data_IF_188786580329
#
_entry.id   IF_188786580329
#
_cell.length_a   1.000
_cell.length_b   1.000
_cell.length_c   1.000
_cell.angle_alpha   90.00
_cell.angle_beta   90.00
_cell.angle_gamma   90.00
#
_symmetry.space_group_name_H-M   'P 1'
#
loop_
_entity.id
_entity.type
_entity.pdbx_description
1 polymer ?
#
# COMPACT_ATOMS: atom_id res chain seq x y z
N UNK A 1 -5.73 2.00 14.01
CA UNK A 1 -4.27 2.05 13.18
C UNK A 1 -3.38 1.45 13.52
N UNK A 2 -2.96 0.26 12.82
CA UNK A 2 -1.70 -0.28 13.42
C UNK A 2 0.12 1.09 13.24
N UNK A 3 0.89 0.28 14.31
CA UNK A 3 2.31 0.77 14.14
C UNK A 3 2.99 1.11 12.94
N UNK A 4 2.37 0.11 12.40
CA UNK A 4 3.38 -0.11 10.64
C UNK A 4 2.60 1.22 9.71
N UNK A 5 1.38 1.30 9.69
CA UNK A 5 0.55 2.35 9.22
C UNK A 5 0.76 3.38 9.49
N UNK A 6 1.34 3.62 10.88
CA UNK A 6 1.41 5.33 11.35
C UNK A 6 2.76 5.68 10.67
N UNK A 7 3.94 4.44 10.74
CA UNK A 7 5.34 5.24 10.12
C UNK A 7 4.96 5.50 8.82
N UNK A 8 4.06 4.74 7.85
CA UNK A 8 4.46 4.58 6.19
C UNK A 8 3.34 6.10 6.32
N UNK A 9 2.15 6.55 7.14
CA UNK A 9 1.49 7.88 6.90
C UNK A 9 2.08 8.79 7.56
N UNK A 10 3.35 8.95 8.02
CA UNK A 10 4.12 9.63 8.71
C UNK A 10 4.94 10.31 7.47
N UNK A 11 5.85 9.29 7.24
CA UNK A 11 6.29 9.26 6.41
C UNK A 11 5.96 9.67 4.89
N UNK A 12 4.67 9.66 4.25
CA UNK A 12 4.13 9.69 3.48
C UNK A 12 3.85 11.46 3.14
N UNK A 13 3.31 11.76 4.37
CA UNK A 13 2.84 13.33 4.87
C UNK A 13 4.29 14.10 4.69
N UNK A 14 4.94 13.36 5.41
CA UNK A 14 6.22 14.58 5.37
C UNK A 14 6.95 14.49 3.99
N UNK A 15 6.89 14.12 3.78
CA UNK A 15 7.52 13.81 2.06
C UNK A 15 6.51 14.90 0.37
N UNK A 16 5.24 14.84 1.15
CA UNK A 16 4.39 15.22 0.59
C UNK A 16 3.78 14.76 0.14
N UNK A 17 2.86 13.30 -0.04
CA UNK A 17 2.24 12.90 -0.79
C UNK A 17 1.01 12.95 0.17
N UNK A 18 0.17 12.58 -0.93
CA UNK A 18 -1.26 13.10 -0.71
C UNK A 18 -2.30 11.59 -1.25
N UNK A 19 -3.43 11.58 -0.93
CA UNK A 19 -4.16 10.74 -1.43
C UNK A 19 -4.22 9.35 -1.31
N UNK A 20 -3.69 9.04 0.30
CA UNK A 20 -2.92 7.93 0.48
C UNK A 20 -4.08 6.69 0.72
N UNK A 21 -3.76 5.53 -0.37
CA UNK A 21 -5.02 4.28 -0.32
C UNK A 21 -3.42 2.93 0.10
N UNK A 22 -4.55 2.77 1.02
CA UNK A 22 -4.14 1.33 1.77
C UNK A 22 -4.77 0.07 1.16
N UNK A 23 -3.30 -0.79 0.87
CA UNK A 23 -3.78 -2.26 0.39
C UNK A 23 -3.16 -3.38 1.31
N UNK A 24 -4.11 -4.08 2.33
CA UNK A 24 -4.04 -4.94 3.40
C UNK A 24 -4.19 -6.07 2.52
N UNK A 25 -3.75 -7.17 3.30
CA UNK A 25 -3.87 -8.54 3.14
C UNK A 25 -3.73 -9.61 4.25
N UNK A 26 -4.73 -8.84 4.71
CA UNK A 26 -4.91 -9.95 5.92
C UNK A 26 -4.90 -11.01 6.13
N UNK A 27 -4.35 -12.28 6.95
CA UNK A 27 -4.70 -13.63 6.44
C UNK A 27 -4.03 -14.02 5.53
N UNK A 28 -3.35 -13.38 4.48
CA UNK A 28 -2.22 -14.22 3.51
C UNK A 28 -0.90 -13.88 3.75
N UNK A 29 -0.85 -15.12 3.58
CA UNK A 29 1.03 -15.89 3.77
C UNK A 29 1.64 -15.00 2.35
N UNK A 30 2.52 -14.18 2.61
CA UNK A 30 3.67 -13.94 1.92
C UNK A 30 4.60 -14.62 0.33
N UNK A 31 4.04 -16.07 0.47
CA UNK A 31 4.41 -17.12 0.10
C UNK A 31 3.79 -17.13 -1.53
N UNK A 32 2.87 -16.50 -2.12
CA UNK A 32 2.37 -16.10 -2.97
C UNK A 32 1.48 -15.05 -3.50
N UNK A 33 0.98 -14.74 -5.50
CA UNK A 33 0.56 -13.65 -5.30
C UNK A 33 -0.70 -13.14 -5.16
N UNK A 34 -1.41 -14.12 -4.96
CA UNK A 34 -2.91 -14.55 -4.55
C UNK A 34 -3.80 -13.61 -3.34
N UNK A 35 -2.75 -12.07 -3.69
CA UNK A 35 -3.12 -11.69 -2.41
C UNK A 35 -3.96 -10.11 -3.13
N UNK A 36 -5.75 -10.10 -2.89
CA UNK A 36 -6.50 -9.36 -3.27
C UNK A 36 -6.08 -7.75 -3.27
N UNK A 37 -5.62 -7.26 -1.47
CA UNK A 37 -4.93 -5.89 -1.40
C UNK A 37 -3.67 -5.65 -2.70
N UNK A 38 -2.92 -6.35 -3.27
CA UNK A 38 -1.94 -6.44 -3.64
C UNK A 38 -2.05 -6.88 -5.53
N UNK A 39 -3.41 -7.20 -5.63
CA UNK A 39 -3.78 -7.48 -7.37
C UNK A 39 -4.67 -6.53 -7.11
N UNK A 40 -5.21 -5.61 -6.63
CA UNK A 40 -5.96 -4.17 -6.37
C UNK A 40 -4.98 -2.79 -6.80
N UNK A 41 -3.90 -2.99 -5.95
CA UNK A 41 -2.71 -2.22 -5.76
C UNK A 41 -2.31 -2.40 -7.47
N UNK A 42 -2.23 -3.45 -8.17
CA UNK A 42 -1.48 -3.54 -9.49
C UNK A 42 -2.66 -2.73 -10.19
N UNK A 43 -3.58 -3.31 -10.89
CA UNK A 43 -4.45 -2.80 -11.23
C UNK A 43 -4.97 -1.45 -10.99
N UNK A 44 -4.87 -0.76 -9.91
CA UNK A 44 -4.90 0.41 -10.03
C UNK A 44 -3.50 1.63 -10.18
N UNK A 45 -2.13 0.49 -10.72
CA UNK A 45 -1.18 0.94 -10.88
C UNK A 45 -0.96 1.34 -12.52
N UNK A 46 -2.00 0.10 -13.46
CA UNK A 46 -2.19 -0.10 -14.60
C UNK A 46 -3.33 0.42 -15.45
N UNK A 47 -3.96 0.94 -14.01
CA UNK A 47 -5.32 2.19 -14.56
C UNK A 47 -4.42 3.66 -14.18
N UNK A 48 -3.19 3.51 -14.14
CA UNK A 48 -2.66 4.76 -13.41
C UNK A 48 -3.12 6.05 -12.90
N UNK A 49 -3.64 5.07 -11.76
CA UNK A 49 -3.99 6.09 -10.74
C UNK A 49 -3.15 5.78 -9.58
N UNK A 50 -2.00 4.90 -9.56
CA UNK A 50 -0.98 4.91 -8.23
C UNK A 50 0.21 5.52 -9.07
N UNK A 51 0.80 6.77 -8.28
CA UNK A 51 1.73 7.40 -8.71
C UNK A 51 3.13 7.13 -8.14
N UNK A 52 3.12 6.26 -6.57
CA UNK A 52 4.04 5.82 -5.66
C UNK A 52 3.51 4.79 -4.81
N UNK A 53 4.45 3.99 -4.47
CA UNK A 53 4.08 3.00 -3.94
C UNK A 53 4.81 3.05 -2.66
N UNK A 54 4.68 2.80 -1.55
CA UNK A 54 5.37 3.23 0.10
C UNK A 54 5.12 1.91 0.57
N UNK A 55 6.13 1.14 0.93
CA UNK A 55 6.32 -0.48 1.74
C UNK A 55 6.97 0.10 2.67
N UNK A 56 7.18 -1.02 4.21
CA UNK A 56 8.01 -1.45 5.13
C UNK A 56 7.66 -2.11 5.60
N UNK A 57 8.97 -3.25 5.54
CA UNK A 57 9.40 -4.85 6.39
C UNK A 57 8.65 -5.08 7.71
#
# INVERSE_FOLDING_TARGET
MSFQKRILETFAKQNGFTNLRWYTDDGYSGANFQRPGFQAMLADIEAGKVGTVIVKD
#
